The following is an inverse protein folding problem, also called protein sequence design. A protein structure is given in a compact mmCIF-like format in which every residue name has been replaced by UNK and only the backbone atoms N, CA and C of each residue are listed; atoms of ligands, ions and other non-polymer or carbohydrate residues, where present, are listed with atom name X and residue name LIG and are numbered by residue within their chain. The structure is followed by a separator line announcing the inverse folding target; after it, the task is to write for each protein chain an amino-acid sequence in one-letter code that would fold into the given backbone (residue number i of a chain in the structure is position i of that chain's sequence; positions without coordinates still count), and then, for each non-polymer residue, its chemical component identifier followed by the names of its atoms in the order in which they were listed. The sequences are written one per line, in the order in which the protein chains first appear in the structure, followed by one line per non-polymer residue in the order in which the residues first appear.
data_IF_295711466798
#
_entry.id   IF_295711466798
#
_cell.length_a   1.000
_cell.length_b   1.000
_cell.length_c   1.000
_cell.angle_alpha   90.00
_cell.angle_beta   90.00
_cell.angle_gamma   90.00
#
_symmetry.space_group_name_H-M   'P 1'
#
loop_
_entity.id
_entity.type
_entity.pdbx_description
1 polymer ?
#
# COMPACT_ATOMS: atom_id res chain seq x y z
N UNK A 1 -14.02 12.76 18.67
CA UNK A 1 -12.63 14.38 18.96
C UNK A 1 -11.38 13.39 19.36
N UNK A 2 -11.35 13.02 20.62
CA UNK A 2 -10.35 12.17 21.75
C UNK A 2 -9.79 11.26 20.28
N UNK A 3 -10.37 10.38 19.92
CA UNK A 3 -9.86 9.33 18.32
C UNK A 3 -9.40 10.09 17.22
N UNK A 4 -9.45 11.07 17.13
CA UNK A 4 -8.86 11.69 16.44
C UNK A 4 -6.76 12.05 16.46
N UNK A 5 -6.37 12.29 17.91
CA UNK A 5 -5.54 12.40 18.71
C UNK A 5 -4.56 11.23 18.08
N UNK A 6 -5.26 9.93 18.32
CA UNK A 6 -4.24 8.82 17.84
C UNK A 6 -3.91 9.03 16.03
N UNK A 7 -5.07 8.94 15.44
CA UNK A 7 -4.43 9.99 14.02
C UNK A 7 -3.28 11.17 13.59
N UNK A 8 -3.57 11.73 14.54
CA UNK A 8 -2.50 12.83 14.35
C UNK A 8 -1.24 12.65 15.07
N UNK A 9 -1.43 11.79 16.15
CA UNK A 9 0.03 10.90 16.74
C UNK A 9 0.47 10.06 15.64
N UNK A 10 0.18 9.70 15.33
CA UNK A 10 0.45 8.34 13.89
C UNK A 10 1.33 9.51 12.64
N UNK A 11 -0.06 10.72 12.73
CA UNK A 11 1.27 11.81 11.63
C UNK A 11 2.65 12.18 12.09
N UNK A 12 2.61 12.74 13.15
CA UNK A 12 3.77 13.48 13.94
C UNK A 12 4.52 12.25 13.92
N UNK A 13 4.59 11.07 14.58
CA UNK A 13 4.89 9.90 14.24
C UNK A 13 6.03 9.96 12.78
N UNK A 14 5.20 10.15 11.77
CA UNK A 14 5.54 9.50 10.89
C UNK A 14 6.30 11.05 10.30
N UNK A 15 5.94 11.99 10.57
CA UNK A 15 7.04 13.35 10.70
C UNK A 15 8.36 13.82 11.09
N UNK A 16 8.82 12.38 11.86
CA UNK A 16 9.67 12.51 12.85
C UNK A 16 9.53 13.64 14.52
N UNK A 17 8.58 13.80 14.48
CA UNK A 17 8.03 14.84 15.25
C UNK A 17 7.53 13.93 16.71
N UNK A 18 8.43 13.13 17.09
CA UNK A 18 8.32 12.18 18.11
C UNK A 18 7.45 12.84 19.38
N UNK A 19 8.18 14.10 20.09
CA UNK A 19 7.79 14.73 21.44
C UNK A 19 6.27 15.50 21.53
N UNK A 20 5.89 15.43 19.79
CA UNK A 20 4.64 16.20 19.27
C UNK A 20 3.20 15.08 19.24
N UNK A 21 4.10 13.72 18.76
CA UNK A 21 3.53 12.76 18.58
C UNK A 21 2.93 12.37 20.25
N UNK A 22 3.72 12.11 21.52
CA UNK A 22 3.96 11.71 22.38
C UNK A 22 2.92 12.57 23.10
N UNK A 23 2.75 13.64 22.99
CA UNK A 23 2.15 14.74 23.98
C UNK A 23 0.67 14.71 23.23
N UNK A 24 0.57 14.39 21.84
CA UNK A 24 -0.88 14.72 21.49
C UNK A 24 -1.54 12.98 22.09
N UNK A 25 -0.58 11.84 21.55
CA UNK A 25 -1.23 10.45 21.73
C UNK A 25 -1.38 10.14 23.88
N UNK A 26 -0.45 11.07 24.30
CA UNK A 26 -0.86 11.41 25.56
C UNK A 26 -2.35 11.51 25.89
N UNK A 27 -2.94 12.71 25.31
CA UNK A 27 -4.23 13.15 25.47
C UNK A 27 -5.06 11.95 25.30
N UNK A 28 -5.13 10.86 23.98
CA UNK A 28 -5.92 9.83 23.90
C UNK A 28 -5.88 8.89 25.36
N UNK A 29 -4.49 7.94 25.63
CA UNK A 29 -4.09 7.47 26.78
C UNK A 29 -4.82 7.87 27.86
N UNK A 30 -5.09 9.23 28.05
CA UNK A 30 -5.58 9.39 29.40
C UNK A 30 -7.30 8.64 29.52
N UNK A 31 -8.01 8.71 28.23
CA UNK A 31 -9.05 7.91 28.11
C UNK A 31 -9.20 7.31 27.85
N UNK A 32 -8.59 6.25 27.70
CA UNK A 32 -8.39 5.00 26.68
C UNK A 32 -6.62 4.21 26.93
N UNK A 33 -6.43 4.45 28.36
CA UNK A 33 -5.30 4.03 29.13
C UNK A 33 -4.80 2.37 28.63
N UNK A 34 -5.86 1.47 27.77
CA UNK A 34 -5.68 0.11 27.71
C UNK A 34 -5.64 -0.05 26.51
N UNK A 35 -5.70 0.78 25.22
CA UNK A 35 -5.96 0.84 23.65
C UNK A 35 -4.63 0.12 23.20
N UNK A 36 -4.49 -0.99 22.83
CA UNK A 36 -4.05 -1.78 22.54
C UNK A 36 -2.93 -1.04 21.21
N UNK A 37 -3.70 -0.11 20.35
CA UNK A 37 -3.20 0.31 19.06
C UNK A 37 -2.58 1.73 19.74
N UNK A 38 -2.80 2.11 20.57
CA UNK A 38 -2.41 3.37 21.34
C UNK A 38 -1.26 3.40 21.80
N UNK A 39 -1.13 2.18 22.55
CA UNK A 39 -0.06 1.53 23.68
C UNK A 39 1.41 0.93 22.33
N UNK A 40 0.34 0.39 21.68
CA UNK A 40 1.77 0.37 20.81
C UNK A 40 2.41 1.57 19.54
N UNK A 41 1.72 2.51 19.59
CA UNK A 41 1.97 3.55 18.81
C UNK A 41 3.19 4.12 20.08
N UNK A 42 3.06 3.90 20.99
CA UNK A 42 3.70 4.70 22.58
C UNK A 42 4.74 3.65 22.34
N UNK A 43 4.66 2.35 22.45
CA UNK A 43 5.98 2.01 22.16
C UNK A 43 6.94 2.35 20.88
N UNK A 44 6.39 2.43 20.20
CA UNK A 44 7.36 2.60 18.98
C UNK A 44 8.25 4.32 19.05
N UNK A 45 7.15 5.44 19.35
CA UNK A 45 7.57 6.71 19.80
C UNK A 45 8.83 6.36 20.78
N UNK A 46 8.62 5.40 21.72
CA UNK A 46 9.51 5.34 22.68
C UNK A 46 10.64 4.80 22.73
N UNK A 47 11.09 4.38 21.21
CA UNK A 47 11.66 3.27 20.78
C UNK A 47 12.66 4.93 19.71
N UNK A 48 11.85 5.47 19.54
CA UNK A 48 12.49 6.62 18.72
C UNK A 48 13.19 7.34 19.34
N UNK A 49 12.24 7.63 20.12
CA UNK A 49 13.06 9.29 21.30
C UNK A 49 13.76 8.75 21.94
N UNK A 50 14.38 7.33 22.26
CA UNK A 50 15.32 6.65 23.31
C UNK A 50 15.78 5.67 22.55
N UNK A 51 15.58 4.67 23.20
CA UNK A 51 16.10 3.24 22.80
C UNK A 51 15.00 2.38 22.56
N UNK A 52 15.89 0.93 22.80
CA UNK A 52 15.05 -0.72 22.55
C UNK A 52 14.59 -0.38 23.84
N UNK A 53 15.57 -0.28 25.07
CA UNK A 53 15.50 -0.69 26.54
C UNK A 53 14.65 0.25 27.36
N UNK A 54 13.98 1.42 26.46
CA UNK A 54 13.02 1.93 27.04
C UNK A 54 11.93 1.34 26.20
N UNK A 55 11.92 1.08 25.36
CA UNK A 55 10.30 0.85 24.60
C UNK A 55 10.02 -0.62 25.15
N UNK A 56 10.63 -1.67 25.46
CA UNK A 56 10.34 -3.12 26.01
C UNK A 56 9.08 -3.39 27.16
N UNK A 57 9.40 -2.62 28.06
CA UNK A 57 8.22 -2.52 29.09
C UNK A 57 6.81 -2.20 28.49
N UNK A 58 6.65 -1.54 27.30
CA UNK A 58 5.34 -1.03 27.21
C UNK A 58 5.02 -2.26 26.10
N UNK A 59 5.77 -3.21 25.69
CA UNK A 59 5.05 -4.22 24.60
C UNK A 59 4.95 -5.32 25.53
N UNK A 60 5.72 -5.52 26.98
CA UNK A 60 5.53 -6.93 27.40
C UNK A 60 4.05 -6.45 27.92
N UNK A 61 3.88 -4.83 28.59
CA UNK A 61 2.28 -5.29 29.00
C UNK A 61 1.28 -5.38 28.00
N UNK A 62 1.42 -5.11 26.50
CA UNK A 62 0.34 -5.45 25.52
C UNK A 62 0.47 -7.00 25.64
N UNK A 63 1.80 -7.80 25.98
CA UNK A 63 1.61 -9.46 25.50
C UNK A 63 0.81 -10.00 26.71
N UNK A 64 0.50 -8.78 27.44
CA UNK A 64 -0.37 -9.54 29.05
C UNK A 64 -2.00 -9.66 28.81
N UNK A 65 -2.23 -8.85 27.71
CA UNK A 65 -3.46 -8.79 26.99
C UNK A 65 -4.01 -9.93 25.99
N UNK A 66 -5.21 -10.09 26.11
CA UNK A 66 -5.94 -11.17 25.36
C UNK A 66 -5.57 -10.55 23.92
N UNK A 67 -4.91 -10.53 23.23
CA UNK A 67 -5.32 -10.26 21.70
C UNK A 67 -5.39 -10.69 20.30
N UNK A 68 -6.03 -10.59 19.65
CA UNK A 68 -5.99 -11.54 18.34
C UNK A 68 -4.65 -11.96 17.83
N UNK A 69 -4.87 -13.00 17.12
CA UNK A 69 -3.57 -13.73 16.52
C UNK A 69 -2.69 -11.83 15.48
N UNK A 70 -3.03 -11.62 14.84
CA UNK A 70 -2.40 -10.74 13.96
C UNK A 70 -1.21 -9.92 14.56
N UNK A 71 -2.60 -9.19 15.91
CA UNK A 71 -2.05 -8.24 16.63
C UNK A 71 -0.32 -8.80 17.65
N UNK A 72 -0.54 -10.04 17.99
CA UNK A 72 0.34 -10.59 18.72
C UNK A 72 1.83 -10.84 17.72
N UNK A 73 1.77 -11.02 16.41
CA UNK A 73 2.56 -11.46 15.62
C UNK A 73 3.67 -9.79 15.54
N UNK A 74 2.52 -9.12 15.52
CA UNK A 74 2.83 -7.36 15.31
C UNK A 74 4.01 -6.96 16.56
N UNK A 75 3.35 -7.73 17.65
CA UNK A 75 4.51 -7.32 18.85
C UNK A 75 5.68 -8.13 19.10
N UNK A 76 5.69 -9.24 18.64
CA UNK A 76 6.67 -10.29 18.56
C UNK A 76 7.84 -9.90 17.86
N UNK A 77 7.16 -9.02 16.20
CA UNK A 77 8.18 -8.24 15.17
C UNK A 77 8.54 -7.08 16.41
N UNK A 78 8.02 -6.24 16.69
CA UNK A 78 8.62 -5.40 17.86
C UNK A 78 9.63 -5.24 19.11
N UNK A 79 9.38 -6.65 19.38
CA UNK A 79 10.50 -7.17 20.88
C UNK A 79 11.59 -7.22 19.70
N UNK A 80 11.50 -7.92 18.54
CA UNK A 80 13.04 -8.14 18.09
C UNK A 80 13.38 -6.66 17.65
N UNK A 81 12.75 -5.98 16.87
CA UNK A 81 13.19 -4.57 16.50
C UNK A 81 13.97 -4.15 17.67
N UNK A 82 13.60 -3.88 18.93
CA UNK A 82 13.75 -3.14 19.92
C UNK A 82 14.89 -3.88 20.45
N UNK A 83 15.35 -5.52 20.57
CA UNK A 83 16.34 -6.25 20.75
C UNK A 83 17.67 -5.93 19.95
N UNK A 84 17.53 -4.45 19.07
CA UNK A 84 18.28 -5.18 17.59
C UNK A 84 18.48 -6.63 16.71
N UNK A 85 17.85 -7.06 16.58
CA UNK A 85 17.45 -7.93 16.09
C UNK A 85 17.80 -9.61 17.04
N UNK A 86 17.75 -9.43 18.43
CA UNK A 86 18.16 -10.50 19.42
C UNK A 86 17.04 -11.05 18.85
N UNK A 87 16.85 -12.51 19.17
CA UNK A 87 15.47 -13.62 19.17
C UNK A 87 14.30 -13.29 17.39
N UNK A 88 15.28 -12.97 16.14
CA UNK A 88 14.53 -12.54 15.13
C UNK A 88 14.26 -14.09 14.74
N UNK A 89 14.86 -15.04 14.68
CA UNK A 89 14.57 -16.28 14.54
C UNK A 89 12.93 -17.43 14.92
N UNK A 90 12.33 -16.74 16.09
CA UNK A 90 11.34 -17.25 16.68
C UNK A 90 10.42 -16.43 16.01
N UNK A 91 10.17 -15.32 15.33
CA UNK A 91 9.45 -14.34 14.64
C UNK A 91 8.97 -14.85 12.64
N UNK A 92 10.10 -15.81 12.32
CA UNK A 92 10.05 -16.26 11.23
C UNK A 92 9.52 -17.08 10.62
N UNK A 93 8.90 -17.43 9.46
CA UNK A 93 8.20 -18.42 8.87
C UNK A 93 9.30 -19.98 9.38
N UNK A 94 8.74 -20.97 9.41
CA UNK A 94 9.37 -22.48 10.23
C UNK A 94 10.49 -22.95 8.88
N UNK A 95 10.34 -22.37 7.35
CA UNK A 95 10.51 -23.07 6.12
C UNK A 95 11.31 -22.00 5.06
N UNK A 96 12.00 -21.59 5.76
CA UNK A 96 12.88 -20.27 5.31
C UNK A 96 13.22 -20.47 3.53
N UNK A 97 13.60 -22.02 3.47
CA UNK A 97 14.86 -22.61 2.25
C UNK A 97 13.61 -22.77 1.80
N UNK A 98 12.67 -22.96 1.55
CA UNK A 98 11.05 -22.65 0.21
C UNK A 98 11.17 -21.34 0.22
N UNK A 99 10.86 -20.13 1.38
CA UNK A 99 10.22 -18.94 1.26
C UNK A 99 11.31 -18.20 0.38
N UNK A 100 13.02 -18.59 0.53
CA UNK A 100 13.93 -17.73 -0.44
C UNK A 100 13.96 -18.33 -1.74
N UNK A 101 13.41 -19.47 -2.24
CA UNK A 101 13.08 -19.88 -3.75
C UNK A 101 12.17 -19.55 -3.88
N UNK A 102 11.07 -19.19 -3.10
CA UNK A 102 10.04 -18.14 -3.48
C UNK A 102 10.24 -16.87 -4.07
N UNK A 103 10.80 -16.37 -3.10
CA UNK A 103 11.32 -14.79 -3.40
C UNK A 103 12.29 -14.82 -4.65
N UNK A 104 13.12 -15.46 -4.74
CA UNK A 104 13.93 -15.28 -5.40
C UNK A 104 13.81 -14.42 -7.04
N UNK A 105 12.16 -15.50 -7.71
CA UNK A 105 11.58 -15.38 -9.02
C UNK A 105 10.57 -14.24 -8.84
N UNK A 106 10.62 -13.58 -7.58
CA UNK A 106 9.21 -12.87 -6.87
C UNK A 106 10.13 -11.18 -7.90
N UNK A 107 9.15 -10.84 -8.82
CA UNK A 107 9.63 -9.30 -8.58
C UNK A 107 8.49 -8.45 -8.31
N UNK A 108 8.59 -7.73 -7.23
CA UNK A 108 7.89 -7.31 -6.10
C UNK A 108 6.98 -6.09 -6.85
N UNK A 109 5.93 -6.39 -6.37
CA UNK A 109 4.89 -4.73 -6.84
C UNK A 109 4.04 -3.73 -5.41
N UNK A 110 3.87 -4.83 -4.58
CA UNK A 110 3.16 -4.21 -3.44
C UNK A 110 4.64 -3.84 -2.20
N UNK A 111 4.14 -2.64 -1.52
CA UNK A 111 4.87 -2.85 -0.03
C UNK A 111 5.32 -4.02 0.27
N UNK A 112 3.92 -4.76 0.72
CA UNK A 112 3.89 -5.79 1.28
C UNK A 112 4.99 -6.64 0.84
N UNK A 113 5.00 -6.95 -0.39
CA UNK A 113 6.06 -8.16 -1.68
C UNK A 113 7.50 -7.52 -1.59
N UNK A 114 7.31 -6.22 -1.42
CA UNK A 114 8.90 -5.79 -1.26
C UNK A 114 9.32 -6.25 0.23
N UNK A 115 8.34 -6.18 1.35
CA UNK A 115 8.71 -5.59 2.78
C UNK A 115 8.76 -7.73 2.69
N UNK A 116 8.13 -8.48 2.40
CA UNK A 116 8.12 -9.82 2.55
C UNK A 116 9.60 -10.31 1.72
N UNK A 117 9.86 -9.81 0.62
CA UNK A 117 10.86 -10.37 0.06
C UNK A 117 12.26 -10.00 0.75
N UNK A 118 12.23 -8.19 1.20
CA UNK A 118 13.77 -7.72 2.65
C UNK A 118 13.56 -8.72 3.23
N UNK A 119 12.77 -9.30 4.24
CA UNK A 119 13.18 -9.71 5.83
C UNK A 119 13.58 -11.23 4.92
N UNK A 120 12.99 -11.92 3.95
CA UNK A 120 13.26 -12.85 3.35
C UNK A 120 14.58 -13.26 3.18
N UNK A 121 15.27 -12.09 2.35
CA UNK A 121 16.17 -12.36 2.49
C UNK A 121 17.33 -11.65 3.18
N UNK A 122 17.04 -10.69 4.51
CA UNK A 122 17.77 -10.38 5.25
C UNK A 122 17.67 -11.95 6.12
N UNK A 123 17.11 -12.51 6.92
CA UNK A 123 16.93 -13.54 7.24
C UNK A 123 17.73 -14.75 6.71
N UNK A 124 17.95 -14.91 5.54
CA UNK A 124 18.13 -16.22 4.54
C UNK A 124 20.32 -15.56 4.80
N UNK A 125 20.60 -14.18 4.50
CA UNK A 125 21.54 -13.77 4.48
C UNK A 125 22.22 -13.76 6.44
N UNK A 126 21.55 -13.61 6.96
CA UNK A 126 21.67 -14.05 8.61
C UNK A 126 22.15 -15.04 8.59
N UNK A 127 21.51 -16.26 8.64
CA UNK A 127 21.43 -17.45 8.51
C UNK A 127 22.46 -18.34 7.96
N UNK A 128 22.76 -17.66 6.72
CA UNK A 128 24.09 -18.12 6.05
C UNK A 128 25.66 -17.33 5.71
N UNK A 129 25.41 -16.54 7.14
CA UNK A 129 26.00 -15.04 7.24
C UNK A 129 26.40 -14.44 5.62
N UNK A 130 25.77 -14.41 4.59
CA UNK A 130 25.66 -13.86 3.61
C UNK A 130 25.71 -12.38 3.41
N UNK A 131 26.38 -11.19 3.54
CA UNK A 131 26.58 -9.94 3.37
C UNK A 131 26.28 -9.54 2.28
N UNK A 132 26.00 -10.24 0.91
CA UNK A 132 25.03 -10.13 -0.33
C UNK A 132 23.54 -9.83 -0.16
N UNK A 133 23.20 -11.48 0.62
CA UNK A 133 22.02 -11.21 0.73
C UNK A 133 21.19 -10.31 1.42
N UNK A 134 22.57 -9.72 2.74
CA UNK A 134 21.72 -8.66 3.55
C UNK A 134 21.65 -7.29 2.85
N UNK A 135 22.91 -6.99 1.93
CA UNK A 135 22.64 -6.21 0.93
C UNK A 135 22.04 -6.03 0.30
N UNK A 136 21.23 -6.91 -0.19
CA UNK A 136 19.58 -7.15 -1.04
C UNK A 136 18.57 -6.63 -0.29
N UNK A 137 18.63 -7.15 1.03
CA UNK A 137 17.64 -7.11 2.37
C UNK A 137 17.46 -5.35 2.20
N UNK A 138 18.82 -4.73 2.68
CA UNK A 138 18.62 -3.74 2.76
C UNK A 138 17.93 -2.55 1.37
N UNK A 139 18.14 -3.02 0.12
CA UNK A 139 17.92 -2.48 -0.56
C UNK A 139 16.41 -2.40 -0.72
N UNK A 140 15.76 -3.76 -0.62
CA UNK A 140 14.38 -3.44 -0.75
C UNK A 140 13.35 -2.85 0.50
N UNK A 141 14.40 -3.04 1.61
CA UNK A 141 13.99 -2.45 3.40
C UNK A 141 14.29 -0.60 2.83
N UNK A 142 14.74 -0.16 1.72
CA UNK A 142 14.49 1.26 1.43
C UNK A 142 13.52 1.29 0.74
N UNK A 143 13.39 0.60 -0.23
CA UNK A 143 12.48 0.95 -1.85
C UNK A 143 10.89 0.70 -0.76
N UNK A 144 10.49 0.02 0.64
CA UNK A 144 9.27 0.14 1.81
C UNK A 144 9.60 1.23 2.38
N UNK A 145 8.73 2.44 1.32
CA UNK A 145 8.84 3.96 2.19
C UNK A 145 9.21 4.59 1.38
N UNK A 146 9.88 4.48 0.52
CA UNK A 146 10.74 5.58 -0.53
C UNK A 146 9.90 5.50 -1.40
N UNK A 147 8.73 5.08 -2.28
CA UNK A 147 8.59 4.88 -3.15
C UNK A 147 7.63 6.42 -3.20
N UNK A 148 7.73 7.51 -4.30
CA UNK A 148 6.74 8.21 -4.05
C UNK A 148 5.41 8.33 -4.35
N UNK A 149 5.18 7.30 -5.33
CA UNK A 149 4.00 6.85 -5.51
C UNK A 149 3.28 6.35 -4.45
N UNK A 150 3.50 5.29 -3.40
CA UNK A 150 2.63 5.20 -2.39
C UNK A 150 2.13 6.52 -1.11
N UNK A 151 2.72 7.53 -1.12
CA UNK A 151 2.72 8.17 -0.63
C UNK A 151 1.62 9.76 -1.49
N UNK A 152 1.88 9.68 -2.65
CA UNK A 152 1.17 10.46 -3.56
C UNK A 152 -0.31 9.77 -3.20
N UNK A 153 -0.51 8.65 -3.85
CA UNK A 153 -2.06 7.85 -4.04
C UNK A 153 -2.28 8.00 -3.08
N UNK A 154 -1.83 7.30 -1.89
CA UNK A 154 -2.54 7.33 -0.39
C UNK A 154 -3.21 8.93 -0.12
N UNK A 155 -2.56 10.09 -0.31
CA UNK A 155 -2.21 11.60 -0.17
C UNK A 155 -4.17 11.85 -1.04
N UNK A 156 -4.37 10.70 -1.90
CA UNK A 156 -6.19 10.80 -2.79
C UNK A 156 -5.32 12.15 -4.18
N UNK A 157 -4.27 11.77 -4.26
CA UNK A 157 -3.67 12.99 -5.51
C UNK A 157 -3.15 11.88 -6.81
N UNK A 158 -4.08 11.22 -7.47
CA UNK A 158 -3.97 10.36 -8.60
C UNK A 158 -3.70 11.36 -9.83
N UNK A 159 -3.63 12.53 -9.70
CA UNK A 159 -3.30 13.75 -11.15
C UNK A 159 -1.87 14.08 -10.75
N UNK A 160 -1.44 13.73 -9.77
CA UNK A 160 0.27 14.14 -9.77
C UNK A 160 0.92 13.39 -9.73
N UNK A 161 0.42 12.32 -9.44
CA UNK A 161 0.98 10.17 -9.93
C UNK A 161 1.24 10.59 -11.52
N UNK A 162 0.12 10.39 -12.32
CA UNK A 162 -0.44 10.78 -13.62
C UNK A 162 0.66 12.05 -14.28
N UNK A 163 1.17 12.95 -13.58
CA UNK A 163 1.57 14.34 -14.14
C UNK A 163 3.48 13.51 -13.86
N UNK A 164 3.83 12.82 -12.83
CA UNK A 164 4.92 12.29 -12.70
C UNK A 164 5.24 10.85 -14.43
N UNK A 165 4.00 10.37 -14.26
CA UNK A 165 4.16 9.39 -15.18
C UNK A 165 4.56 10.35 -16.83
N UNK A 166 3.73 11.17 -16.65
CA UNK A 166 3.63 11.97 -18.11
C UNK A 166 5.02 12.89 -18.71
N UNK A 167 6.00 12.56 -17.14
CA UNK A 167 7.32 13.81 -17.59
C UNK A 167 8.45 12.69 -17.21
N UNK A 168 7.94 10.99 -17.14
CA UNK A 168 9.21 10.38 -16.97
C UNK A 168 9.39 9.59 -18.71
N UNK A 169 10.71 9.58 -18.91
CA UNK A 169 11.22 9.35 -20.31
C UNK A 169 12.01 8.12 -20.56
N UNK A 170 11.73 7.25 -18.89
CA UNK A 170 12.42 5.68 -18.64
C UNK A 170 11.65 5.28 -18.57
N UNK A 171 11.51 4.37 -19.79
CA UNK A 171 10.67 2.55 -20.18
C UNK A 171 10.32 2.43 -18.57
N UNK A 172 11.39 2.11 -17.89
CA UNK A 172 11.27 1.04 -16.69
C UNK A 172 10.82 1.80 -16.00
N UNK A 173 10.91 2.75 -15.38
CA UNK A 173 10.30 4.17 -14.82
C UNK A 173 8.50 4.29 -14.88
N UNK A 174 8.50 4.67 -16.20
CA UNK A 174 7.03 4.43 -16.70
C UNK A 174 5.86 3.32 -16.56
N UNK A 175 6.64 2.36 -17.11
CA UNK A 175 5.91 0.71 -16.66
C UNK A 175 5.87 0.85 -15.51
N UNK A 176 6.46 1.30 -14.18
CA UNK A 176 6.33 1.29 -12.60
C UNK A 176 5.34 2.11 -12.32
N UNK A 177 5.32 3.23 -12.78
CA UNK A 177 4.39 3.83 -12.50
C UNK A 177 3.15 3.76 -12.93
N UNK A 178 2.74 3.08 -14.06
CA UNK A 178 1.50 3.00 -14.28
C UNK A 178 1.21 1.88 -13.58
N UNK A 179 1.90 1.12 -13.59
CA UNK A 179 1.40 -0.12 -12.51
C UNK A 179 0.99 0.65 -10.75
N UNK A 180 1.62 1.22 -10.27
CA UNK A 180 1.17 1.94 -9.07
C UNK A 180 -0.09 2.50 -9.47
N UNK A 181 -0.55 3.59 -10.46
CA UNK A 181 -1.22 3.98 -10.18
C UNK A 181 -2.80 3.04 -10.67
N UNK A 182 -2.58 2.44 -11.31
CA UNK A 182 -3.12 1.18 -11.48
C UNK A 182 -3.89 0.42 -10.69
N UNK A 183 -2.79 0.15 -9.44
CA UNK A 183 -3.29 -1.02 -8.32
C UNK A 183 -3.32 0.17 -7.04
N UNK A 184 -2.94 0.86 -6.97
CA UNK A 184 -3.59 1.96 -5.85
C UNK A 184 -5.06 2.70 -5.94
N UNK A 185 -5.17 3.44 -7.68
CA UNK A 185 -6.24 4.19 -7.73
C UNK A 185 -7.12 3.05 -7.52
N UNK A 186 -6.92 1.95 -8.10
CA UNK A 186 -8.03 0.77 -8.17
C UNK A 186 -8.71 0.40 -6.62
N UNK A 187 -7.98 0.49 -5.77
CA UNK A 187 -8.04 -0.49 -4.30
C UNK A 187 -8.59 1.30 -3.41
N UNK A 188 -8.54 1.79 -4.12
CA UNK A 188 -8.80 3.55 -3.41
C UNK A 188 -9.82 4.21 -3.66
N UNK A 189 -10.78 3.42 -5.04
CA UNK A 189 -11.57 3.90 -5.67
C UNK A 189 -11.45 4.92 -7.17
N UNK A 190 -10.16 5.21 -7.04
CA UNK A 190 -10.06 6.79 -8.14
C UNK A 190 -10.01 5.82 -9.69
N UNK A 191 -11.38 5.35 -9.90
CA UNK A 191 -11.38 4.22 -11.06
C UNK A 191 -10.73 5.09 -12.16
N UNK A 192 -11.34 6.03 -12.15
CA UNK A 192 -10.62 6.81 -13.93
C UNK A 192 -9.27 7.40 -13.76
N UNK A 193 -8.52 7.46 -13.01
CA UNK A 193 -6.99 6.82 -13.52
C UNK A 193 -6.85 5.75 -13.38
N UNK A 194 -7.31 4.49 -12.39
CA UNK A 194 -7.15 3.37 -12.91
C UNK A 194 -7.56 3.05 -14.30
N UNK A 195 -8.17 2.82 -15.11
CA UNK A 195 -8.82 3.00 -16.02
C UNK A 195 -7.72 3.22 -17.39
N UNK A 196 -7.00 4.44 -16.88
CA UNK A 196 -6.42 5.09 -18.12
C UNK A 196 -4.59 4.67 -17.63
N UNK A 197 -4.44 3.96 -16.28
CA UNK A 197 -3.01 3.93 -16.24
C UNK A 197 -3.48 1.88 -17.03
N UNK A 198 -4.41 1.21 -16.40
CA UNK A 198 -4.33 -0.36 -17.14
C UNK A 198 -4.32 0.16 -18.93
N UNK A 199 -5.16 0.75 -19.68
CA UNK A 199 -5.14 0.81 -20.89
C UNK A 199 -3.92 1.25 -21.08
N UNK A 200 -2.61 2.01 -20.41
CA UNK A 200 -1.17 2.18 -20.61
C UNK A 200 -0.47 1.06 -20.54
N UNK A 201 -0.90 0.28 -19.20
CA UNK A 201 0.06 -1.31 -19.10
C UNK A 201 -0.82 -2.40 -20.04
N UNK A 202 -1.74 -2.57 -20.93
CA UNK A 202 -2.11 -3.32 -21.50
C UNK A 202 -1.34 -2.85 -22.79
N UNK A 203 -0.77 -1.61 -23.45
CA UNK A 203 -0.25 -1.64 -24.48
C UNK A 203 0.68 -1.69 -24.40
N UNK A 204 1.40 -1.71 -23.17
CA UNK A 204 3.38 -2.48 -22.75
C UNK A 204 3.40 -4.04 -22.60
N UNK A 205 2.55 -4.49 -21.71
CA UNK A 205 1.90 -5.90 -21.46
C UNK A 205 1.02 -6.46 -21.62
N UNK A 206 0.24 -7.42 -22.96
CA UNK A 206 -1.31 -7.53 -23.69
C UNK A 206 -1.76 -8.29 -22.58
N UNK A 207 -1.38 -8.43 -21.22
CA UNK A 207 -2.09 -9.64 -20.56
C UNK A 207 -2.91 -9.50 -20.19
N UNK A 208 -4.05 -10.68 -19.84
CA UNK A 208 -5.26 -10.72 -19.77
C UNK A 208 -5.36 -9.88 -18.11
N UNK A 209 -4.50 -10.25 -17.32
CA UNK A 209 -4.95 -8.87 -16.35
C UNK A 209 -5.00 -7.73 -16.43
N UNK A 210 -4.26 -7.32 -17.08
CA UNK A 210 -4.61 -5.69 -17.56
C UNK A 210 -5.55 -5.71 -18.12
N UNK A 211 -6.10 -6.01 -18.75
CA UNK A 211 -7.63 -6.07 -19.66
C UNK A 211 -8.95 -6.19 -18.17
N UNK A 212 -8.60 -6.89 -17.75
CA UNK A 212 -9.49 -6.81 -16.69
C UNK A 212 -9.45 -6.06 -15.52
N UNK A 213 -8.58 -5.23 -15.10
CA UNK A 213 -8.35 -4.30 -14.67
C UNK A 213 -8.82 -3.08 -14.89
N UNK A 214 -8.96 -3.15 -16.12
CA UNK A 214 -9.39 -1.64 -17.02
C UNK A 214 -10.82 -1.65 -17.03
N UNK A 215 -11.32 -3.22 -17.13
CA UNK A 215 -12.61 -3.84 -17.11
C UNK A 215 -13.39 -3.41 -16.14
N UNK A 216 -12.39 -3.68 -15.02
CA UNK A 216 -13.34 -3.46 -13.92
C UNK A 216 -12.73 -2.10 -13.29
N UNK A 217 -12.19 -1.44 -13.55
CA UNK A 217 -12.15 0.27 -13.34
C UNK A 217 -13.13 0.69 -13.92
N UNK A 218 -13.80 0.42 -14.87
CA UNK A 218 -14.62 1.00 -15.83
C UNK A 218 -16.00 0.65 -15.29
N UNK A 219 -16.18 -0.34 -14.57
CA UNK A 219 -17.07 -0.82 -14.42
C UNK A 219 -17.46 -0.21 -12.49
N UNK A 220 -16.73 0.41 -11.73
CA UNK A 220 -16.08 1.27 -10.53
C UNK A 220 -16.39 2.94 -10.96
N UNK A 221 -15.91 3.02 -12.17
CA UNK A 221 -16.34 4.30 -12.22
C UNK A 221 -17.85 4.44 -12.55
N UNK A 222 -18.66 3.36 -13.62
CA UNK A 222 -19.71 3.75 -14.12
C UNK A 222 -20.67 3.45 -12.20
N UNK A 223 -20.48 2.87 -11.45
CA UNK A 223 -20.85 3.24 -10.39
C UNK A 223 -21.02 4.65 -9.70
N UNK A 224 -19.63 4.92 -9.73
CA UNK A 224 -19.68 6.01 -9.62
C UNK A 224 -19.82 7.28 -9.65
N UNK A 225 -20.55 7.00 -11.16
CA UNK A 225 -21.59 7.91 -12.07
C UNK A 225 -23.07 7.73 -11.98
N UNK A 226 -23.41 7.00 -11.22
CA UNK A 226 -24.41 6.72 -10.77
C UNK A 226 -25.12 7.48 -9.68
N UNK A 227 -23.59 7.11 -8.70
CA UNK A 227 -23.89 8.06 -7.56
C UNK A 227 -23.85 9.52 -7.58
N UNK A 228 -23.61 9.70 -8.92
CA UNK A 228 -23.33 11.60 -9.15
C UNK A 228 -21.90 11.81 -8.62
N UNK A 229 -20.86 10.88 -8.41
CA UNK A 229 -19.43 10.87 -7.76
C UNK A 229 -18.16 11.18 -8.55
N UNK A 230 -18.73 10.94 -10.10
CA UNK A 230 -17.87 10.80 -11.41
C UNK A 230 -18.46 12.02 -12.21
N UNK A 231 -17.67 12.39 -13.46
CA UNK A 231 -18.26 13.15 -14.33
C UNK A 231 -18.21 12.65 -15.35
N UNK A 232 -19.56 13.11 -16.55
CA UNK A 232 -19.92 12.55 -17.82
C UNK A 232 -18.55 12.36 -18.88
N UNK A 233 -17.73 13.38 -18.74
CA UNK A 233 -16.31 13.64 -19.18
C UNK A 233 -15.94 12.13 -18.83
N UNK A 234 -15.62 12.17 -17.61
CA UNK A 234 -14.68 10.75 -17.55
C UNK A 234 -14.80 9.90 -17.70
N UNK A 235 -16.38 9.36 -17.75
CA UNK A 235 -16.81 8.18 -18.03
C UNK A 235 -16.96 8.00 -19.77
N UNK A 236 -17.04 9.31 -20.95
CA UNK A 236 -16.64 9.20 -22.46
C UNK A 236 -15.24 8.82 -22.14
N UNK A 237 -14.20 9.35 -21.72
CA UNK A 237 -12.68 9.32 -21.63
C UNK A 237 -12.85 7.50 -21.80
N UNK A 238 -13.14 6.92 -20.60
CA UNK A 238 -12.85 5.44 -20.13
C UNK A 238 -13.72 4.76 -21.33
N UNK A 239 -14.96 5.13 -21.74
CA UNK A 239 -15.58 4.63 -22.96
C UNK A 239 -15.14 4.43 -24.06
N UNK A 240 -14.36 5.39 -24.65
CA UNK A 240 -13.45 5.61 -25.81
C UNK A 240 -12.02 4.65 -25.40
N UNK A 241 -11.63 4.49 -23.99
CA UNK A 241 -10.35 3.54 -24.13
C UNK A 241 -10.86 2.01 -24.60
N UNK A 242 -12.06 1.59 -24.20
CA UNK A 242 -12.18 0.54 -24.40
C UNK A 242 -13.15 0.12 -25.73
N UNK A 243 -13.68 1.04 -26.32
CA UNK A 243 -13.89 1.09 -27.56
C UNK A 243 -12.54 1.11 -28.29
N UNK A 244 -11.66 1.53 -28.76
CA UNK A 244 -10.27 1.46 -28.98
C UNK A 244 -10.00 0.05 -29.13
N UNK A 245 -9.85 -0.72 -28.11
CA UNK A 245 -9.26 -1.78 -27.73
C UNK A 245 -10.15 -3.04 -28.79
N UNK A 246 -9.65 -4.10 -28.99
CA UNK A 246 -10.61 -5.77 -29.94
C UNK A 246 -11.04 -6.53 -28.67
N UNK A 247 -10.96 -6.45 -27.79
CA UNK A 247 -11.71 -7.08 -26.79
C UNK A 247 -12.72 -7.29 -26.75
N UNK A 248 -13.21 -9.04 -27.09
CA UNK A 248 -14.58 -9.51 -27.22
C UNK A 248 -15.69 -8.91 -26.26
N UNK A 249 -15.41 -8.59 -24.91
CA UNK A 249 -16.24 -7.87 -23.86
C UNK A 249 -16.65 -6.62 -24.51
N UNK A 250 -15.69 -5.54 -24.62
CA UNK A 250 -15.07 -4.50 -24.32
C UNK A 250 -17.13 -3.89 -25.04
N UNK A 251 -17.61 -4.20 -26.30
CA UNK A 251 -18.82 -3.87 -26.75
C UNK A 251 -19.75 -3.95 -25.39
N UNK A 252 -19.59 -5.25 -25.24
CA UNK A 252 -21.02 -5.69 -24.25
C UNK A 252 -21.11 -4.68 -22.92
N UNK A 253 -19.88 -3.74 -22.34
CA UNK A 253 -19.44 -3.41 -21.12
C UNK A 253 -19.86 -1.94 -21.30
N UNK A 254 -19.57 -1.56 -23.08
CA UNK A 254 -19.75 0.28 -23.16
C UNK A 254 -21.21 0.46 -23.46
N UNK A 255 -21.50 -0.84 -24.41
CA UNK A 255 -23.02 -0.66 -24.77
C UNK A 255 -24.21 -0.44 -23.47
N UNK A 256 -23.67 -1.45 -22.21
CA UNK A 256 -24.60 -1.58 -21.11
C UNK A 256 -24.72 -0.18 -19.80
N UNK A 257 -23.31 0.32 -20.52
CA UNK A 257 -23.16 2.26 -19.95
C UNK A 257 -23.87 2.40 -20.55
N UNK A 258 -23.74 3.09 -22.00
CA UNK A 258 -24.66 4.26 -22.83
C UNK A 258 -26.12 3.71 -22.99
N UNK A 259 -26.36 2.54 -22.91
CA UNK A 259 -28.10 2.10 -22.74
C UNK A 259 -28.84 2.74 -21.22
N UNK A 260 -27.62 2.49 -20.25
CA UNK A 260 -28.26 3.66 -18.95
C UNK A 260 -27.95 5.10 -19.03
N UNK A 261 -26.95 5.26 -19.64
CA UNK A 261 -26.96 6.81 -19.88
C UNK A 261 -27.92 7.43 -20.60
N UNK A 262 -28.59 6.85 -21.60
CA UNK A 262 -29.52 7.27 -22.36
C UNK A 262 -30.62 7.27 -21.97
N UNK A 263 -31.25 6.21 -21.01
CA UNK A 263 -32.20 6.40 -20.19
C UNK A 263 -32.24 7.19 -18.68
N UNK A 264 -31.31 7.74 -18.73
CA UNK A 264 -31.37 8.28 -17.58
C UNK A 264 -30.57 9.97 -17.88
N UNK A 265 -30.98 10.25 -19.19
CA UNK A 265 -30.77 11.50 -19.75
C UNK A 265 -28.87 12.09 -19.72
N UNK A 266 -28.28 10.93 -19.27
CA UNK A 266 -26.96 11.53 -18.96
C UNK A 266 -25.74 11.60 -20.63
N UNK A 267 -25.68 12.51 -21.05
CA UNK A 267 -24.62 12.63 -22.24
C UNK A 267 -23.24 11.96 -21.63
N UNK A 268 -22.81 10.66 -23.17
CA UNK A 268 -21.40 10.37 -22.63
C UNK A 268 -20.90 10.00 -24.15
N UNK A 269 -21.57 11.35 -25.02
CA UNK A 269 -21.02 11.16 -26.67
C UNK A 269 -19.70 12.00 -26.63
#
# INVERSE_FOLDING_TARGET
MIALNVYMAMCYYKMDYYDVAQEVLSVYLRSFPNSPAALNLKACITFKTYNGKAALPEVDNLNRVSLYPAAKELLRHNQVVFNDGDGALQVFPEDIESAIALCNDLEPQTTTEFLVKAVTFAFWGQMKESKDHLKTAEQFFKMVGESPYDTVIMNHKPQMAWDMYTRSFDPKESFNILRIIAMDCYTVGEFYYAAKAFDGLEKIDPSPENWQGKRGAACGLFKMLVQGRASNEQMSEVLQLLDRGNHPQADFVTSTVRKWAKQHDVNLE
#
